data_IF_786343076414
#
_entry.id   IF_786343076414
#
_cell.length_a   1.000
_cell.length_b   1.000
_cell.length_c   1.000
_cell.angle_alpha   90.00
_cell.angle_beta   90.00
_cell.angle_gamma   90.00
#
_symmetry.space_group_name_H-M   'P 1'
#
loop_
_entity.id
_entity.type
_entity.pdbx_description
1 polymer ?
#
# COMPACT_ATOMS: atom_id res chain seq x y z
N UNK A 1 9.61 21.01 13.50
CA UNK A 1 8.95 20.22 12.97
C UNK A 1 9.26 18.66 13.16
N UNK A 2 8.36 17.45 13.11
CA UNK A 2 9.11 15.95 13.64
C UNK A 2 8.51 15.60 11.79
N UNK A 3 8.96 14.50 11.70
CA UNK A 3 9.02 13.71 10.42
C UNK A 3 8.19 12.34 10.38
N UNK A 4 7.58 12.73 9.33
CA UNK A 4 6.03 11.51 9.08
C UNK A 4 6.94 10.61 8.30
N UNK A 5 7.41 9.47 8.57
CA UNK A 5 7.81 8.16 8.20
C UNK A 5 7.41 6.82 8.08
N UNK A 6 6.88 6.52 7.09
CA UNK A 6 6.06 5.24 6.65
C UNK A 6 7.29 3.76 6.48
N UNK A 7 8.52 4.13 6.25
CA UNK A 7 9.63 3.26 6.11
C UNK A 7 10.82 3.86 6.32
N UNK A 8 11.59 2.90 7.02
CA UNK A 8 12.90 3.65 7.25
C UNK A 8 14.20 2.28 7.07
N UNK A 9 15.37 2.60 7.21
CA UNK A 9 16.31 1.03 7.31
C UNK A 9 16.11 0.17 8.55
N UNK A 10 15.43 0.91 9.39
CA UNK A 10 15.13 -0.31 10.21
C UNK A 10 13.72 -0.81 10.52
N UNK A 11 12.78 -0.64 9.75
CA UNK A 11 11.24 -0.55 9.70
C UNK A 11 11.25 -2.73 9.59
N UNK A 12 10.50 -3.24 10.21
CA UNK A 12 10.23 -4.71 10.28
C UNK A 12 9.52 -5.51 9.00
N UNK A 13 9.04 -4.41 7.98
CA UNK A 13 8.55 -4.73 6.84
C UNK A 13 8.00 -3.36 5.84
N UNK A 14 8.20 -3.45 4.51
CA UNK A 14 8.38 -2.38 4.00
C UNK A 14 6.58 -2.39 4.08
N UNK A 15 6.91 -0.46 3.75
CA UNK A 15 5.23 0.31 4.06
C UNK A 15 4.12 -0.02 2.93
N UNK A 16 4.67 -1.05 2.20
CA UNK A 16 3.57 -1.76 0.97
C UNK A 16 3.30 -2.80 1.22
N UNK A 17 4.54 -4.03 2.02
CA UNK A 17 3.53 -4.99 2.81
C UNK A 17 3.22 -4.88 3.82
N UNK A 18 2.75 -3.59 4.90
CA UNK A 18 1.98 -3.31 5.86
C UNK A 18 0.68 -3.12 5.19
N UNK A 19 0.66 -2.53 4.10
CA UNK A 19 -0.36 -1.97 3.94
C UNK A 19 -1.62 -3.01 2.77
N UNK A 20 -0.54 -4.16 2.33
CA UNK A 20 -1.48 -5.05 1.73
C UNK A 20 -1.60 -5.93 2.98
N UNK A 21 -0.82 -6.43 4.45
CA UNK A 21 -1.08 -7.60 5.36
C UNK A 21 -2.82 -6.50 5.87
N UNK A 22 -2.77 -5.28 6.31
CA UNK A 22 -3.89 -4.67 6.68
C UNK A 22 -5.24 -4.75 6.33
N UNK A 23 -5.40 -5.06 4.81
CA UNK A 23 -6.66 -6.05 3.91
C UNK A 23 -7.12 -7.10 4.82
N UNK A 24 -6.39 -7.76 5.08
CA UNK A 24 -6.98 -9.06 6.19
C UNK A 24 -7.58 -8.61 7.38
N UNK A 25 -7.45 -7.73 7.77
CA UNK A 25 -8.58 -7.08 9.06
C UNK A 25 -9.75 -6.68 8.51
N UNK A 26 -9.82 -6.26 7.31
CA UNK A 26 -11.31 -6.20 6.54
C UNK A 26 -12.16 -7.12 6.01
N UNK A 27 -11.44 -8.62 5.93
CA UNK A 27 -12.03 -9.51 5.56
C UNK A 27 -11.15 -10.93 6.43
N UNK A 28 -11.37 -10.80 7.73
CA UNK A 28 -10.95 -12.05 8.54
C UNK A 28 -11.30 -13.50 8.27
N UNK A 29 -12.76 -13.21 8.08
CA UNK A 29 -13.67 -14.41 7.34
C UNK A 29 -12.89 -15.58 6.54
N UNK A 30 -12.80 -14.99 5.42
CA UNK A 30 -11.94 -15.06 4.07
C UNK A 30 -10.47 -15.67 4.31
N UNK A 31 -9.85 -14.53 5.05
CA UNK A 31 -8.36 -15.32 5.42
C UNK A 31 -8.90 -15.83 6.64
N UNK A 32 -9.12 -16.18 7.28
CA UNK A 32 -9.29 -17.71 8.13
C UNK A 32 -9.33 -19.20 7.13
N UNK A 33 -10.40 -18.88 6.68
CA UNK A 33 -10.51 -20.12 5.22
C UNK A 33 -9.48 -20.34 4.40
N UNK A 34 -8.72 -19.40 4.07
CA UNK A 34 -7.71 -19.23 3.00
C UNK A 34 -6.19 -20.14 4.10
N UNK A 35 -6.09 -19.70 5.08
CA UNK A 35 -5.09 -20.27 5.82
C UNK A 35 -5.38 -21.73 5.92
N UNK A 36 -6.64 -22.21 6.46
CA UNK A 36 -6.95 -23.29 6.85
C UNK A 36 -6.96 -24.43 5.15
N UNK A 37 -7.18 -23.60 4.53
CA UNK A 37 -6.50 -24.10 3.04
C UNK A 37 -5.52 -24.39 2.22
N UNK A 38 -4.58 -23.76 2.80
CA UNK A 38 -3.13 -23.60 2.55
C UNK A 38 -2.69 -24.70 3.64
N UNK A 39 -2.78 -24.66 4.62
CA UNK A 39 -2.60 -25.31 5.78
C UNK A 39 -2.80 -27.18 5.44
N UNK A 40 -4.17 -27.85 4.94
CA UNK A 40 -3.96 -28.75 4.41
C UNK A 40 -3.15 -29.13 3.18
N UNK A 41 -3.38 -28.32 1.98
CA UNK A 41 -2.44 -28.63 0.93
C UNK A 41 -0.70 -28.59 0.78
N UNK A 42 -0.53 -27.90 2.06
CA UNK A 42 1.43 -28.05 2.87
C UNK A 42 1.30 -28.83 3.82
N UNK A 43 0.19 -29.28 4.32
CA UNK A 43 0.71 -30.99 5.62
C UNK A 43 1.79 -31.02 5.29
N UNK A 44 1.81 -32.18 3.85
CA UNK A 44 3.04 -33.20 3.81
C UNK A 44 3.60 -32.57 3.48
N UNK A 45 4.18 -31.17 3.13
CA UNK A 45 5.61 -30.50 3.06
C UNK A 45 6.45 -30.66 4.61
N UNK A 46 5.48 -30.48 5.84
CA UNK A 46 5.77 -30.30 6.45
C UNK A 46 7.24 -31.56 7.24
N UNK A 47 8.07 -30.97 7.65
CA UNK A 47 9.24 -32.61 8.53
C UNK A 47 9.43 -32.27 10.09
N UNK A 48 8.82 -33.85 10.31
CA UNK A 48 8.90 -34.18 11.07
C UNK A 48 10.44 -33.85 12.25
N UNK A 49 10.93 -33.21 12.85
CA UNK A 49 12.44 -33.54 13.41
C UNK A 49 12.17 -33.84 15.54
N UNK A 50 12.17 -34.80 15.89
CA UNK A 50 12.22 -35.21 17.59
C UNK A 50 11.14 -34.66 17.21
N UNK A 51 9.84 -35.39 17.04
CA UNK A 51 8.43 -35.32 17.74
C UNK A 51 7.70 -33.64 17.91
N UNK A 52 8.45 -32.98 16.47
CA UNK A 52 7.69 -31.40 16.23
C UNK A 52 7.77 -31.49 14.83
N UNK A 53 6.72 -30.97 14.01
CA UNK A 53 6.61 -30.39 13.25
C UNK A 53 7.28 -29.52 12.87
N UNK A 54 7.47 -29.00 11.83
CA UNK A 54 8.44 -27.89 11.37
C UNK A 54 7.92 -27.43 9.59
N UNK A 55 7.44 -26.32 9.70
CA UNK A 55 7.25 -25.53 10.64
C UNK A 55 6.10 -25.22 11.81
N UNK A 56 6.04 -25.01 12.78
CA UNK A 56 5.29 -24.98 13.99
C UNK A 56 3.94 -23.89 13.25
N UNK A 57 2.76 -24.16 14.17
CA UNK A 57 1.39 -23.28 13.47
C UNK A 57 1.86 -22.12 13.75
N UNK A 58 2.59 -21.46 14.57
CA UNK A 58 2.72 -20.12 14.84
C UNK A 58 3.77 -19.32 13.56
N UNK A 59 4.96 -20.12 13.13
CA UNK A 59 5.56 -19.43 12.08
C UNK A 59 5.00 -19.89 11.15
N UNK A 60 3.96 -21.14 10.83
CA UNK A 60 3.46 -21.10 9.36
C UNK A 60 2.51 -20.10 9.40
N UNK A 61 1.61 -19.74 10.18
CA UNK A 61 0.56 -18.46 9.96
C UNK A 61 1.40 -17.22 9.90
N UNK A 62 3.06 -17.24 10.27
CA UNK A 62 3.38 -15.85 10.26
C UNK A 62 4.10 -15.95 8.71
N UNK A 63 4.75 -17.17 8.29
CA UNK A 63 5.08 -17.10 6.80
C UNK A 63 3.75 -17.14 5.49
N UNK A 64 2.72 -16.98 6.32
CA UNK A 64 1.79 -16.89 5.13
C UNK A 64 1.44 -15.27 5.13
N UNK A 65 1.33 -14.69 6.25
CA UNK A 65 0.97 -13.42 6.29
C UNK A 65 2.32 -12.44 5.53
N UNK A 66 3.68 -13.24 5.57
CA UNK A 66 4.69 -12.85 5.13
C UNK A 66 4.71 -12.98 3.62
N UNK A 67 3.89 -13.73 3.09
CA UNK A 67 4.20 -14.30 1.69
C UNK A 67 3.31 -13.17 0.74
N UNK A 68 2.02 -13.43 1.90
CA UNK A 68 1.01 -12.66 0.86
C UNK A 68 1.56 -10.95 0.97
N UNK A 69 1.94 -10.20 2.40
CA UNK A 69 2.65 -8.93 2.26
C UNK A 69 3.71 -8.55 0.93
N UNK A 70 4.47 -9.76 0.77
CA UNK A 70 5.85 -9.56 0.20
C UNK A 70 5.77 -10.09 -1.60
N UNK A 71 4.59 -10.76 -1.70
CA UNK A 71 4.56 -11.50 -3.11
C UNK A 71 4.76 -10.62 -4.56
N UNK A 72 5.86 -10.94 -5.09
CA UNK A 72 5.65 -9.74 -6.10
C UNK A 72 5.42 -9.82 -7.17
N UNK A 73 4.81 -8.55 -7.30
CA UNK A 73 3.90 -8.27 -8.68
C UNK A 73 4.31 -9.37 -10.16
N UNK A 74 5.52 -9.47 -10.56
CA UNK A 74 6.02 -9.81 -11.60
C UNK A 74 5.92 -11.37 -11.16
N UNK A 75 5.61 -11.57 -10.06
CA UNK A 75 5.40 -13.49 -10.04
C UNK A 75 7.15 -13.42 -9.00
N UNK A 76 7.30 -14.74 -9.15
CA UNK A 76 8.47 -15.28 -8.55
C UNK A 76 9.49 -16.12 -9.56
N UNK A 77 9.16 -16.16 -10.17
CA UNK A 77 10.04 -16.95 -11.44
C UNK A 77 11.24 -15.59 -11.95
N UNK A 78 12.72 -16.21 -11.93
CA UNK A 78 13.64 -15.16 -12.46
C UNK A 78 13.69 -14.02 -11.59
N UNK A 79 13.17 -14.08 -9.96
CA UNK A 79 13.22 -13.25 -8.95
C UNK A 79 14.39 -14.14 -8.18
N UNK A 80 14.76 -13.29 -6.95
CA UNK A 80 15.89 -13.83 -6.16
C UNK A 80 14.78 -13.75 -4.68
N UNK A 81 13.27 -13.68 -4.75
CA UNK A 81 12.56 -13.61 -3.75
C UNK A 81 12.04 -14.91 -2.52
N UNK A 82 12.25 -15.69 -3.22
CA UNK A 82 12.40 -17.28 -2.30
C UNK A 82 14.05 -17.37 -1.15
N UNK A 83 14.71 -16.60 -1.87
CA UNK A 83 16.06 -16.91 -1.01
C UNK A 83 16.13 -15.60 -0.11
N UNK A 84 15.38 -14.63 -1.00
CA UNK A 84 15.37 -13.82 0.05
C UNK A 84 14.24 -14.21 1.60
N UNK A 85 12.82 -14.44 1.10
CA UNK A 85 11.96 -15.04 2.31
C UNK A 85 12.98 -15.82 3.16
N UNK A 86 13.53 -17.10 2.49
CA UNK A 86 14.69 -18.08 3.44
C UNK A 86 15.20 -17.39 4.84
N UNK A 87 15.59 -16.01 3.92
CA UNK A 87 16.54 -15.26 4.71
C UNK A 87 16.07 -14.52 6.07
N UNK A 88 14.70 -14.29 5.34
CA UNK A 88 13.98 -13.55 6.44
C UNK A 88 13.39 -13.88 7.40
N UNK A 89 12.54 -15.60 6.96
CA UNK A 89 12.49 -16.59 7.95
C UNK A 89 13.15 -17.06 8.93
N UNK A 90 14.13 -17.48 8.40
CA UNK A 90 15.47 -17.75 9.41
C UNK A 90 15.22 -16.45 10.74
N UNK A 91 15.59 -15.24 10.10
CA UNK A 91 15.99 -14.38 11.04
C UNK A 91 15.00 -14.14 11.75
N UNK A 92 13.67 -14.28 11.32
CA UNK A 92 12.58 -13.90 12.32
C UNK A 92 12.24 -15.63 13.20
N UNK A 93 12.92 -16.57 13.04
CA UNK A 93 12.48 -17.41 14.38
C UNK A 93 13.88 -17.50 14.92
N UNK A 94 15.28 -17.01 14.73
CA UNK A 94 15.70 -16.22 15.59
C UNK A 94 15.91 -15.75 16.68
N UNK A 95 15.29 -14.52 16.47
CA UNK A 95 14.56 -13.14 17.40
C UNK A 95 13.82 -13.67 18.04
N UNK A 96 12.76 -14.50 17.62
CA UNK A 96 11.23 -15.01 18.29
C UNK A 96 11.91 -15.48 19.34
N UNK A 97 13.10 -16.83 19.27
CA UNK A 97 14.00 -17.46 20.28
C UNK A 97 12.80 -18.74 20.96
N UNK A 98 12.24 -19.25 20.21
CA UNK A 98 11.14 -19.91 20.85
C UNK A 98 11.87 -21.77 20.65
N UNK A 99 12.80 -22.03 18.96
CA UNK A 99 13.30 -23.06 18.75
C UNK A 99 14.25 -23.01 18.26
N UNK A 100 14.93 -21.92 17.79
CA UNK A 100 16.42 -21.61 17.84
C UNK A 100 16.86 -20.05 18.02
N UNK A 101 18.08 -19.62 17.96
CA UNK A 101 18.19 -18.48 18.41
C UNK A 101 20.08 -18.14 17.98
N UNK A 102 20.51 -16.75 17.94
CA UNK A 102 21.24 -16.35 17.36
C UNK A 102 22.72 -17.13 18.30
N UNK A 103 23.12 -16.92 19.55
CA UNK A 103 23.96 -18.34 20.00
C UNK A 103 23.45 -19.52 20.19
N UNK A 104 22.22 -20.41 19.77
CA UNK A 104 22.25 -21.72 19.74
C UNK A 104 21.26 -22.09 18.59
N UNK A 105 22.25 -22.20 17.90
CA UNK A 105 21.00 -22.60 16.35
C UNK A 105 20.55 -23.86 16.27
N UNK A 106 19.27 -24.25 16.23
CA UNK A 106 18.53 -25.38 15.82
C UNK A 106 18.79 -25.51 14.60
N UNK A 107 19.94 -26.05 13.88
CA UNK A 107 19.96 -26.10 12.74
C UNK A 107 18.90 -27.49 11.72
N UNK A 108 18.17 -28.18 12.92
CA UNK A 108 17.35 -28.93 11.87
C UNK A 108 16.22 -28.06 11.80
N UNK A 109 15.57 -27.20 12.47
CA UNK A 109 14.20 -26.41 12.77
C UNK A 109 14.81 -25.34 11.19
N UNK A 110 15.61 -24.88 11.39
CA UNK A 110 16.18 -24.01 10.22
C UNK A 110 16.17 -24.81 8.61
N UNK A 111 16.61 -25.57 8.89
CA UNK A 111 16.55 -26.91 7.92
C UNK A 111 14.98 -26.91 6.79
N UNK A 112 14.60 -27.36 8.20
CA UNK A 112 13.28 -27.82 7.63
C UNK A 112 12.57 -27.08 7.73
N UNK A 113 12.57 -25.71 7.98
CA UNK A 113 11.33 -24.01 7.57
C UNK A 113 12.06 -23.93 6.04
N UNK A 114 13.34 -23.88 5.87
CA UNK A 114 14.21 -23.38 4.66
C UNK A 114 12.98 -24.52 3.35
N UNK A 115 13.67 -25.89 3.98
CA UNK A 115 12.65 -26.85 2.46
C UNK A 115 11.49 -26.87 2.85
N UNK A 116 10.74 -26.14 3.94
CA UNK A 116 9.28 -26.35 3.58
C UNK A 116 8.84 -25.06 2.87
N UNK A 117 9.33 -23.81 3.18
CA UNK A 117 9.44 -22.61 2.00
C UNK A 117 9.71 -22.99 0.63
N UNK A 118 10.78 -23.71 0.24
CA UNK A 118 11.42 -24.49 -1.25
C UNK A 118 9.94 -25.41 -1.82
N UNK A 119 9.64 -26.25 -0.86
CA UNK A 119 8.34 -26.87 -1.22
C UNK A 119 7.01 -26.51 -1.52
N UNK A 120 6.88 -25.07 -0.40
CA UNK A 120 5.24 -24.59 -0.96
C UNK A 120 5.93 -23.22 -1.92
N UNK A 121 6.96 -23.03 -2.10
CA UNK A 121 7.36 -21.89 -3.63
C UNK A 121 7.97 -22.58 -4.91
N UNK A 122 7.92 -23.88 -5.09
CA UNK A 122 8.25 -24.74 -5.93
C UNK A 122 7.44 -24.43 -7.35
N UNK A 123 7.76 -23.22 -8.56
CA UNK A 123 7.36 -22.93 -9.40
C UNK A 123 7.17 -24.21 -10.43
N UNK A 124 5.63 -24.49 -10.38
CA UNK A 124 5.17 -25.90 -11.40
C UNK A 124 3.35 -25.44 -11.05
N UNK A 125 2.91 -25.22 -12.40
CA UNK A 125 1.42 -25.35 -12.40
C UNK A 125 0.68 -26.78 -11.43
N UNK A 126 1.65 -27.49 -11.35
CA UNK A 126 0.83 -28.63 -10.88
C UNK A 126 1.19 -27.95 -9.06
N UNK A 127 1.22 -27.38 -8.81
CA UNK A 127 1.72 -26.38 -6.97
C UNK A 127 0.61 -26.01 -6.57
N UNK A 128 -0.57 -26.98 -6.04
CA UNK A 128 -1.70 -26.27 -5.24
C UNK A 128 -1.97 -24.86 -4.64
N UNK A 129 -0.62 -25.28 -3.99
CA UNK A 129 -0.79 -23.59 -3.20
C UNK A 129 -0.82 -22.76 -3.97
N UNK A 130 0.35 -22.44 -4.69
CA UNK A 130 0.36 -21.28 -5.68
C UNK A 130 -1.06 -21.12 -6.50
N UNK A 131 -1.41 -22.25 -6.93
CA UNK A 131 -2.78 -22.29 -7.69
C UNK A 131 -4.12 -21.57 -6.73
N UNK A 132 -4.48 -21.69 -5.48
CA UNK A 132 -5.39 -21.31 -4.19
C UNK A 132 -4.81 -20.04 -3.87
N UNK A 133 -3.48 -19.95 -3.76
CA UNK A 133 -2.82 -18.15 -2.81
C UNK A 133 -2.99 -17.00 -3.95
N UNK A 134 -2.67 -17.22 -5.38
CA UNK A 134 -2.15 -16.18 -6.10
C UNK A 134 -3.84 -15.34 -6.41
N UNK A 135 -4.66 -16.33 -6.45
CA UNK A 135 -6.23 -15.38 -6.89
C UNK A 135 -6.91 -14.83 -5.65
N UNK A 136 -6.30 -14.84 -4.30
CA UNK A 136 -6.57 -14.62 -3.08
C UNK A 136 -5.52 -13.30 -2.96
N UNK A 137 -4.24 -13.75 -3.23
CA UNK A 137 -3.20 -12.39 -3.37
C UNK A 137 -3.81 -11.35 -4.31
N UNK A 138 -4.07 -11.70 -5.02
CA UNK A 138 -3.91 -10.82 -6.17
C UNK A 138 -5.49 -9.92 -5.58
N UNK A 139 -6.32 -10.59 -5.05
CA UNK A 139 -7.39 -9.54 -4.30
C UNK A 139 -6.74 -8.63 -3.78
N UNK A 140 -5.95 -9.00 -2.42
CA UNK A 140 -5.18 -8.51 -1.11
C UNK A 140 -4.25 -7.20 -2.04
N UNK A 141 -3.83 -7.56 -2.86
CA UNK A 141 -2.49 -6.93 -3.37
C UNK A 141 -3.17 -5.63 -4.08
N UNK A 142 -4.57 -5.65 -5.04
CA UNK A 142 -5.04 -4.68 -5.37
C UNK A 142 -5.71 -3.78 -4.38
N UNK A 143 -6.39 -4.54 -3.19
CA UNK A 143 -7.05 -3.33 -2.43
C UNK A 143 -5.60 -2.96 -1.30
N UNK A 144 -4.31 -3.77 -1.41
CA UNK A 144 -3.04 -3.31 -0.91
C UNK A 144 -2.39 -1.39 -1.76
N UNK A 145 -2.46 -1.56 -2.69
CA UNK A 145 -1.85 -0.45 -3.69
C UNK A 145 -3.03 0.69 -3.36
N UNK A 146 -4.38 0.77 -3.21
CA UNK A 146 -5.16 1.83 -2.48
C UNK A 146 -4.68 2.70 -0.99
N UNK A 147 -4.58 1.22 -0.23
CA UNK A 147 -3.97 1.51 1.36
C UNK A 147 -2.43 2.18 1.07
N UNK A 148 -1.88 1.71 0.25
CA UNK A 148 -0.43 2.34 -0.14
C UNK A 148 -0.69 3.92 -0.88
N UNK A 149 -1.36 4.24 -1.69
CA UNK A 149 -2.19 5.42 -1.98
C UNK A 149 -2.50 6.72 -0.99
N UNK A 150 -3.54 6.03 -0.47
CA UNK A 150 -3.98 6.70 0.78
C UNK A 150 -3.02 7.09 1.61
N UNK A 151 -1.89 6.15 2.19
CA UNK A 151 -1.10 6.62 3.10
C UNK A 151 0.26 7.41 2.59
N UNK A 152 0.26 7.16 1.27
CA UNK A 152 1.67 8.05 1.00
C UNK A 152 0.59 9.53 0.70
N UNK A 153 -0.30 9.66 0.26
CA UNK A 153 -1.40 11.20 0.33
C UNK A 153 -1.12 11.72 1.84
N UNK A 154 -1.27 10.99 2.24
CA UNK A 154 -1.90 11.33 4.30
C UNK A 154 -0.03 11.38 4.49
N UNK A 155 0.65 11.06 4.69
CA UNK A 155 2.30 11.26 4.52
C UNK A 155 2.58 12.14 4.74
N UNK A 156 2.51 12.67 3.18
CA UNK A 156 2.79 14.14 2.45
C UNK A 156 2.19 15.11 2.33
N UNK A 157 0.80 14.78 3.15
CA UNK A 157 0.11 16.24 3.49
C UNK A 157 -0.12 16.54 4.94
N UNK A 158 -0.49 15.48 5.63
CA UNK A 158 -0.52 16.15 7.05
C UNK A 158 0.73 16.69 7.72
N UNK A 159 0.09 17.48 9.12
CA UNK A 159 1.54 18.28 9.62
C UNK A 159 2.84 17.35 9.95
N UNK A 160 4.06 18.25 9.46
CA UNK A 160 4.95 17.53 9.52
C UNK A 160 5.99 17.65 8.47
N UNK A 161 7.12 16.95 8.45
CA UNK A 161 7.72 16.85 7.22
C UNK A 161 8.22 15.64 6.59
N UNK A 162 7.43 15.03 5.85
CA UNK A 162 7.51 13.51 4.74
C UNK A 162 8.92 13.49 4.61
N UNK A 163 9.22 12.09 5.30
CA UNK A 163 10.32 11.18 5.01
C UNK A 163 9.84 10.32 4.08
N UNK A 164 10.39 9.87 3.34
CA UNK A 164 11.01 9.00 1.72
C UNK A 164 11.89 8.48 2.02
N UNK A 165 11.58 7.68 2.47
CA UNK A 165 13.00 6.23 2.56
C UNK A 165 12.89 5.44 0.52
N UNK A 166 14.57 5.28 0.77
CA UNK A 166 15.19 5.42 -0.75
C UNK A 166 13.92 4.18 -1.62
N UNK A 167 13.73 4.64 -2.57
CA UNK A 167 12.74 3.59 -3.27
C UNK A 167 11.66 3.35 -2.92
N UNK A 168 11.43 3.85 -1.96
CA UNK A 168 9.84 3.43 -1.73
C UNK A 168 8.77 4.67 -2.31
N UNK A 169 9.33 5.16 -3.34
CA UNK A 169 8.13 5.81 -4.52
C UNK A 169 7.83 4.78 -5.76
N UNK A 170 8.33 3.72 -5.26
CA UNK A 170 7.88 2.62 -6.02
C UNK A 170 7.16 1.86 -4.60
N UNK A 171 6.83 0.75 -4.90
CA UNK A 171 6.28 -0.66 -4.41
C UNK A 171 7.50 -1.13 -3.55
N UNK A 172 7.63 -0.75 -2.36
CA UNK A 172 8.19 -1.25 -0.96
C UNK A 172 8.08 -2.91 -0.46
N UNK A 173 8.58 -3.81 -1.14
CA UNK A 173 8.24 -5.10 -0.92
C UNK A 173 9.69 -5.83 0.08
N UNK A 174 9.91 -4.67 0.85
CA UNK A 174 11.24 -5.44 1.76
C UNK A 174 10.80 -5.67 2.75
N UNK A 175 11.34 -6.98 3.43
CA UNK A 175 11.40 -7.33 4.79
C UNK A 175 12.52 -6.49 5.15
N UNK A 176 12.70 -7.32 6.55
CA UNK A 176 13.44 -6.29 7.42
C UNK A 176 14.79 -6.09 7.18
N UNK A 177 16.00 -5.34 7.72
CA UNK A 177 17.16 -5.26 7.49
C UNK A 177 18.07 -6.91 7.27
N UNK A 178 18.96 -7.30 6.29
CA UNK A 178 19.18 -6.09 5.06
C UNK A 178 18.79 -6.07 4.28
N UNK A 179 17.43 -6.81 4.27
CA UNK A 179 16.48 -6.92 2.77
C UNK A 179 15.93 -5.59 2.16
N UNK A 180 15.83 -4.57 3.55
CA UNK A 180 15.66 -3.31 3.27
C UNK A 180 16.34 -2.32 2.46
N UNK A 181 17.82 -2.88 2.61
CA UNK A 181 19.15 -2.38 2.58
C UNK A 181 19.82 -2.67 0.86
N UNK A 182 18.73 -3.62 0.40
CA UNK A 182 19.59 -3.65 -1.18
C UNK A 182 19.47 -2.35 -2.28
N UNK A 183 20.11 -2.37 -2.95
CA UNK A 183 20.58 -1.20 -3.98
C UNK A 183 19.37 -0.74 -4.74
N UNK A 184 18.83 0.87 -5.04
CA UNK A 184 17.89 1.65 -5.33
C UNK A 184 18.49 1.09 -6.78
N UNK A 185 18.05 1.34 -8.12
CA UNK A 185 17.87 1.20 -9.52
C UNK A 185 17.16 2.82 -9.66
N UNK A 186 18.17 3.98 -9.62
CA UNK A 186 17.59 5.20 -9.23
C UNK A 186 17.37 5.36 -10.77
N UNK A 187 18.04 5.28 -12.21
CA UNK A 187 18.57 5.00 -13.40
C UNK A 187 17.28 5.26 -14.14
N UNK A 188 16.76 3.93 -13.62
CA UNK A 188 15.11 3.60 -14.09
C UNK A 188 14.12 3.98 -13.38
N UNK A 189 13.78 5.13 -11.63
CA UNK A 189 12.97 5.91 -11.78
C UNK A 189 13.11 7.42 -12.00
N UNK A 190 14.16 7.93 -12.62
CA UNK A 190 14.51 8.94 -13.43
C UNK A 190 13.71 9.10 -14.52
N UNK A 191 14.01 7.90 -15.45
CA UNK A 191 13.71 7.77 -16.81
C UNK A 191 12.06 8.07 -16.56
N UNK A 192 11.60 7.09 -15.77
CA UNK A 192 9.68 7.13 -15.59
C UNK A 192 9.66 8.09 -14.93
N UNK A 193 9.74 8.83 -13.87
CA UNK A 193 9.80 10.09 -13.38
C UNK A 193 9.88 11.09 -14.62
N UNK A 194 10.26 11.31 -15.45
CA UNK A 194 10.62 12.07 -17.35
C UNK A 194 9.48 11.67 -17.54
N UNK A 195 9.48 10.58 -18.16
CA UNK A 195 8.22 10.31 -18.89
C UNK A 195 6.91 10.67 -18.35
N UNK A 196 6.81 10.08 -17.18
CA UNK A 196 5.61 10.68 -16.72
C UNK A 196 5.01 12.42 -16.42
N UNK A 197 6.33 12.97 -16.47
CA UNK A 197 6.04 14.32 -16.42
C UNK A 197 5.87 14.92 -18.01
N UNK A 198 6.43 13.96 -18.62
CA UNK A 198 6.18 14.36 -20.11
C UNK A 198 4.47 14.20 -20.73
N UNK A 199 4.36 12.67 -19.97
CA UNK A 199 2.95 12.51 -20.97
C UNK A 199 1.50 13.15 -19.90
N UNK A 200 1.77 13.55 -18.49
CA UNK A 200 1.42 14.73 -18.00
C UNK A 200 1.23 15.79 -18.70
N UNK A 201 2.10 16.64 -19.25
CA UNK A 201 1.89 17.70 -19.74
C UNK A 201 1.08 17.62 -21.55
N UNK A 202 0.94 16.55 -22.32
CA UNK A 202 0.57 16.31 -23.04
C UNK A 202 -1.40 16.29 -22.74
N UNK A 203 -1.48 14.66 -21.99
CA UNK A 203 -2.57 14.39 -21.41
C UNK A 203 -2.96 13.82 -20.59
N UNK A 204 -2.73 14.78 -19.00
CA UNK A 204 -2.96 13.89 -18.03
C UNK A 204 -4.08 12.84 -17.58
N UNK A 205 -5.00 12.84 -18.33
CA UNK A 205 -6.48 11.65 -18.10
C UNK A 205 -6.16 10.81 -18.59
N UNK A 206 -5.29 10.89 -19.86
CA UNK A 206 -4.51 9.74 -20.46
C UNK A 206 -4.01 8.82 -19.58
N UNK A 207 -2.85 9.74 -19.19
CA UNK A 207 -1.86 9.15 -18.30
C UNK A 207 -2.36 8.41 -16.82
N UNK A 208 -3.12 8.91 -15.86
CA UNK A 208 -4.37 8.57 -15.43
C UNK A 208 -4.70 7.30 -15.49
N UNK A 209 -5.57 7.01 -16.48
CA UNK A 209 -5.92 5.91 -17.00
C UNK A 209 -4.67 4.77 -17.50
N UNK A 210 -3.74 5.05 -18.10
CA UNK A 210 -2.74 4.20 -18.13
C UNK A 210 -2.22 4.30 -16.75
N UNK A 211 -1.88 4.76 -16.02
CA UNK A 211 -1.66 4.33 -14.89
C UNK A 211 -2.28 3.42 -13.69
N UNK A 212 -3.77 3.76 -13.66
CA UNK A 212 -4.71 2.84 -13.23
C UNK A 212 -4.87 1.38 -13.69
N UNK A 213 -4.44 1.20 -15.04
CA UNK A 213 -4.71 -0.19 -16.08
C UNK A 213 -3.19 -0.87 -15.65
N UNK A 214 -2.60 0.15 -15.50
CA UNK A 214 -1.12 -0.56 -15.03
C UNK A 214 -0.32 -0.29 -13.45
N UNK A 215 -1.16 -0.32 -12.56
CA UNK A 215 -0.95 0.52 -11.42
C UNK A 215 0.01 -0.84 -10.50
N UNK A 216 -0.05 -2.07 -10.90
CA UNK A 216 1.20 -3.04 -10.32
C UNK A 216 2.58 -2.41 -10.42
N UNK A 217 2.82 -1.90 -11.56
CA UNK A 217 4.56 -1.47 -12.01
C UNK A 217 4.91 -0.24 -11.46
N UNK A 218 4.03 0.25 -10.35
CA UNK A 218 4.58 1.12 -9.36
C UNK A 218 4.48 2.48 -9.50
N UNK A 219 4.43 3.04 -11.36
CA UNK A 219 4.09 4.12 -11.83
C UNK A 219 3.32 5.58 -11.29
N UNK A 220 1.92 4.71 -10.63
CA UNK A 220 0.67 5.35 -10.26
C UNK A 220 1.09 5.92 -9.13
N UNK A 221 2.15 5.16 -8.05
CA UNK A 221 2.82 5.88 -6.74
C UNK A 221 3.58 6.64 -6.79
N UNK A 222 4.22 6.61 -7.85
CA UNK A 222 5.75 7.69 -8.23
C UNK A 222 4.90 9.17 -8.95
N UNK A 223 4.08 9.07 -9.59
CA UNK A 223 3.45 9.69 -9.83
C UNK A 223 2.67 10.72 -8.83
N UNK A 224 1.64 9.90 -7.92
CA UNK A 224 1.42 10.46 -6.77
C UNK A 224 2.14 11.50 -6.14
N UNK A 225 3.26 10.66 -5.73
CA UNK A 225 4.46 11.31 -4.75
C UNK A 225 4.80 12.28 -5.53
N UNK A 226 5.08 12.19 -6.62
CA UNK A 226 5.78 13.82 -7.69
C UNK A 226 4.73 14.98 -7.79
N UNK A 227 2.86 14.55 -7.86
CA UNK A 227 2.20 15.43 -8.02
C UNK A 227 2.07 16.26 -6.69
N UNK A 228 2.05 15.70 -5.52
CA UNK A 228 1.82 15.82 -4.30
C UNK A 228 2.70 16.53 -3.72
N UNK A 229 4.11 16.22 -4.16
CA UNK A 229 5.35 17.00 -3.19
C UNK A 229 5.58 18.12 -4.30
N UNK A 230 5.36 18.63 -5.49
CA UNK A 230 5.21 19.56 -6.21
C UNK A 230 4.09 20.13 -5.96
N UNK A 231 2.55 20.06 -5.32
CA UNK A 231 1.97 20.89 -4.76
C UNK A 231 2.28 21.35 -3.25
N UNK A 232 2.85 20.46 -2.67
CA UNK A 232 3.37 21.40 -1.12
C UNK A 232 4.27 22.03 -1.34
N UNK A 233 5.46 21.60 -2.35
CA UNK A 233 6.23 22.65 -2.08
C UNK A 233 5.80 24.47 -2.92
N UNK A 234 4.86 24.15 -3.95
CA UNK A 234 4.38 25.23 -3.80
C UNK A 234 2.89 26.39 -3.40
N UNK A 235 2.33 25.51 -2.62
CA UNK A 235 1.43 25.90 -1.41
C UNK A 235 2.42 25.46 0.25
N UNK A 236 3.78 26.08 0.50
CA UNK A 236 4.49 25.76 1.23
C UNK A 236 4.08 26.12 2.58
N UNK A 237 3.61 27.26 2.29
CA UNK A 237 3.25 28.32 3.85
C UNK A 237 1.91 27.45 3.93
N UNK A 238 0.76 26.59 3.20
CA UNK A 238 -0.37 26.04 4.22
C UNK A 238 0.11 25.08 4.52
N UNK A 239 1.13 24.24 4.11
CA UNK A 239 1.86 22.80 4.51
C UNK A 239 2.59 23.11 5.93
N UNK A 240 2.86 24.28 6.05
CA UNK A 240 3.80 24.29 7.41
C UNK A 240 2.99 25.80 8.08
N UNK A 241 2.21 26.10 7.88
CA UNK A 241 1.69 27.43 8.97
C UNK A 241 0.04 26.76 8.99
N UNK A 242 -0.08 26.65 8.00
CA UNK A 242 -2.06 26.41 7.84
C UNK A 242 -2.43 25.35 8.90
N UNK A 243 -3.47 25.59 9.74
CA UNK A 243 -4.41 24.83 10.49
C UNK A 243 -5.11 23.53 10.00
N UNK A 244 -5.03 22.49 11.08
CA UNK A 244 -5.57 21.50 10.41
C UNK A 244 -7.19 21.07 10.69
N UNK A 245 -7.86 20.78 9.89
CA UNK A 245 -9.03 20.70 10.24
C UNK A 245 -9.70 19.74 9.87
N UNK A 246 -10.38 18.60 10.64
CA UNK A 246 -10.94 17.42 10.48
C UNK A 246 -11.86 17.70 9.47
N UNK A 247 -12.48 16.90 8.35
CA UNK A 247 -13.73 17.34 8.01
C UNK A 247 -14.54 16.30 8.32
N UNK A 248 -15.83 16.68 8.33
CA UNK A 248 -16.71 15.40 8.54
C UNK A 248 -17.70 15.06 7.24
N UNK A 249 -17.34 13.33 7.47
CA UNK A 249 -17.69 13.03 6.22
C UNK A 249 -19.15 12.12 7.05
N UNK A 250 -20.20 12.86 5.41
CA UNK A 250 -21.39 12.23 5.49
C UNK A 250 -21.81 11.29 4.42
N UNK A 251 -23.06 10.02 4.75
CA UNK A 251 -23.73 9.14 3.60
C UNK A 251 -23.42 8.30 3.44
N UNK A 252 -23.51 7.37 2.83
CA UNK A 252 -23.39 5.66 3.01
C UNK A 252 -21.73 5.11 3.35
N UNK A 253 -20.75 5.39 2.97
CA UNK A 253 -19.06 5.49 3.29
C UNK A 253 -18.37 6.21 3.72
N UNK A 254 -19.40 6.74 4.72
CA UNK A 254 -18.71 8.48 5.75
C UNK A 254 -17.57 7.17 6.65
N UNK A 255 -17.30 6.17 6.56
CA UNK A 255 -16.28 5.36 8.05
C UNK A 255 -15.57 4.87 6.76
N UNK A 256 -15.22 5.02 5.69
CA UNK A 256 -14.18 4.53 4.33
C UNK A 256 -13.78 5.79 3.96
N UNK A 257 -13.74 6.90 4.31
CA UNK A 257 -12.82 8.28 4.41
C UNK A 257 -12.39 8.86 4.76
N UNK A 258 -11.25 9.22 4.79
CA UNK A 258 -10.20 10.13 6.18
C UNK A 258 -9.85 11.68 4.83
N UNK A 259 -10.94 12.46 5.42
CA UNK A 259 -10.92 13.70 5.19
C UNK A 259 -10.21 14.96 5.96
N UNK A 260 -9.39 16.02 5.64
CA UNK A 260 -9.26 17.15 6.38
C UNK A 260 -8.65 17.94 5.75
N UNK A 261 -8.42 19.17 5.99
CA UNK A 261 -8.27 20.50 5.34
C UNK A 261 -7.24 21.16 5.87
N UNK A 262 -6.66 22.13 5.24
CA UNK A 262 -5.39 22.87 5.84
C UNK A 262 -5.78 23.97 4.89
N UNK A 263 -5.59 25.53 6.03
CA UNK A 263 -6.49 26.93 5.29
C UNK A 263 -5.13 27.90 6.10
N UNK A 264 -4.21 28.49 5.19
CA UNK A 264 -3.68 29.59 5.80
C UNK A 264 -3.64 30.89 4.40
N UNK A 265 -4.62 32.14 5.15
CA UNK A 265 -4.41 33.07 4.69
C UNK A 265 -5.82 32.48 3.53
N UNK A 266 -5.64 33.28 1.98
CA UNK A 266 -6.92 32.78 0.80
C UNK A 266 -6.75 31.83 0.23
N UNK A 267 -5.67 30.66 1.15
CA UNK A 267 -5.72 29.24 0.50
C UNK A 267 -6.14 28.15 1.54
N UNK A 268 -7.10 27.66 1.00
CA UNK A 268 -7.29 25.90 1.30
C UNK A 268 -7.08 24.90 0.68
N UNK A 269 -6.36 23.64 1.58
CA UNK A 269 -5.95 22.82 1.18
C UNK A 269 -6.93 21.43 1.51
N UNK A 270 -7.65 20.68 0.67
CA UNK A 270 -8.72 19.54 1.20
C UNK A 270 -7.91 18.43 0.51
N UNK A 271 -7.68 17.24 1.81
CA UNK A 271 -7.27 15.97 1.41
C UNK A 271 -8.10 15.10 1.67
N UNK A 272 -8.55 13.86 0.81
CA UNK A 272 -9.20 13.02 0.73
C UNK A 272 -8.43 11.77 0.38
N UNK A 273 -8.46 11.25 1.58
CA UNK A 273 -7.88 9.40 1.36
C UNK A 273 -8.86 8.23 1.07
N UNK A 274 -9.10 7.55 0.58
CA UNK A 274 -10.01 6.40 1.04
C UNK A 274 -9.42 5.69 2.14
N UNK A 275 -10.07 4.59 2.89
CA UNK A 275 -10.11 3.53 3.70
C UNK A 275 -11.01 2.31 3.39
N UNK A 276 -10.74 1.36 4.22
CA UNK A 276 -11.58 -0.27 4.25
C UNK A 276 -12.07 -0.40 3.21
N UNK A 277 -11.66 -0.23 1.49
CA UNK A 277 -12.16 -0.60 0.49
C UNK A 277 -12.79 -1.84 0.09
N UNK A 278 -12.33 -2.96 0.85
CA UNK A 278 -12.93 -4.68 0.61
C UNK A 278 -14.64 -3.90 0.30
N UNK A 279 -14.83 -3.26 1.47
CA UNK A 279 -16.43 -2.77 1.64
C UNK A 279 -17.20 -2.24 0.72
N UNK A 280 -16.53 -0.93 -0.02
CA UNK A 280 -16.96 -0.09 -0.91
C UNK A 280 -17.04 -0.72 -2.47
N UNK A 281 -15.78 -1.72 -3.04
CA UNK A 281 -15.54 -1.98 -4.14
C UNK A 281 -15.08 -3.64 -4.12
N UNK A 282 -15.59 -4.12 -5.37
CA UNK A 282 -15.41 -4.92 -5.31
C UNK A 282 -13.89 -5.56 -5.71
N UNK A 283 -12.81 -6.49 -5.78
CA UNK A 283 -11.75 -6.75 -6.42
C UNK A 283 -11.99 -6.60 -7.87
N UNK A 284 -10.79 -5.64 -8.53
CA UNK A 284 -10.84 -5.47 -10.24
C UNK A 284 -11.76 -4.22 -9.99
N UNK A 285 -12.75 -3.67 -9.28
CA UNK A 285 -13.62 -2.43 -9.39
C UNK A 285 -12.48 -1.35 -8.86
N UNK A 286 -12.50 -0.40 -9.59
CA UNK A 286 -12.20 0.87 -9.03
C UNK A 286 -12.66 1.94 -7.99
N UNK A 287 -12.16 2.33 -6.76
CA UNK A 287 -13.06 3.38 -6.04
C UNK A 287 -13.03 4.46 -6.17
N UNK A 288 -13.67 4.89 -7.57
CA UNK A 288 -13.61 5.79 -8.61
C UNK A 288 -15.29 6.36 -8.66
N UNK A 289 -15.41 7.84 -8.95
CA UNK A 289 -16.71 7.99 -9.29
C UNK A 289 -18.14 8.20 -8.33
N UNK A 290 -18.97 8.93 -8.74
CA UNK A 290 -20.45 8.92 -8.30
C UNK A 290 -20.74 7.69 -8.10
N UNK A 291 -20.70 6.60 -8.76
CA UNK A 291 -21.77 5.49 -8.59
C UNK A 291 -21.29 4.64 -7.78
N UNK A 292 -19.88 5.08 -7.09
CA UNK A 292 -19.25 3.81 -6.22
C UNK A 292 -19.44 4.65 -5.16
N UNK A 293 -19.29 5.80 -4.44
CA UNK A 293 -19.43 6.52 -3.35
C UNK A 293 -20.63 7.04 -2.92
N UNK A 294 -21.89 6.62 -4.04
CA UNK A 294 -23.23 7.13 -3.85
C UNK A 294 -23.12 8.63 -3.28
N UNK A 295 -24.24 8.54 -2.01
CA UNK A 295 -24.48 9.93 -1.70
C UNK A 295 -23.20 10.62 -0.43
N UNK A 296 -22.03 10.11 -0.46
CA UNK A 296 -20.84 10.60 0.41
C UNK A 296 -20.29 11.12 -0.02
N UNK A 297 -20.26 12.62 0.76
CA UNK A 297 -19.93 14.26 0.96
C UNK A 297 -19.16 14.12 1.90
N UNK A 298 -18.66 15.44 1.69
CA UNK A 298 -18.06 16.23 2.92
C UNK A 298 -18.82 17.58 3.20
N UNK A 299 -18.93 18.09 4.24
CA UNK A 299 -20.11 19.37 4.64
C UNK A 299 -18.66 20.48 5.09
N UNK A 300 -18.47 21.39 3.83
CA UNK A 300 -17.77 22.63 3.73
C UNK A 300 -18.27 23.81 4.32
N UNK A 301 -17.45 24.41 4.87
CA UNK A 301 -18.04 25.94 5.58
C UNK A 301 -18.50 26.68 4.81
N UNK A 302 -19.17 27.97 4.63
CA UNK A 302 -19.67 28.67 3.98
C UNK A 302 -18.55 29.58 3.56
N UNK A 303 -17.22 29.52 4.44
CA UNK A 303 -15.88 30.23 4.23
C UNK A 303 -14.88 29.53 3.20
N UNK A 304 -15.07 28.08 2.85
CA UNK A 304 -14.20 27.40 2.15
C UNK A 304 -14.82 27.99 0.10
N UNK A 305 -13.55 27.78 -0.07
CA UNK A 305 -13.75 27.76 -1.57
C UNK A 305 -15.07 27.03 -2.31
N UNK A 306 -15.45 27.66 -3.46
CA UNK A 306 -16.50 26.81 -3.90
C UNK A 306 -16.05 26.19 -5.21
N UNK A 307 -14.93 26.73 -6.11
CA UNK A 307 -14.47 25.52 -7.03
C UNK A 307 -12.85 25.66 -6.32
N UNK A 308 -12.09 24.55 -6.74
CA UNK A 308 -11.26 23.60 -6.88
C UNK A 308 -10.70 23.20 -7.54
N UNK A 309 -9.16 23.39 -7.42
CA UNK A 309 -8.34 22.47 -8.40
C UNK A 309 -7.74 21.10 -7.81
N UNK A 310 -8.21 20.04 -8.50
CA UNK A 310 -7.07 18.73 -7.78
C UNK A 310 -5.50 18.81 -7.99
N UNK A 311 -4.86 19.02 -7.58
CA UNK A 311 -3.21 18.95 -7.83
C UNK A 311 -2.89 17.84 -8.18
N UNK A 312 -3.66 16.69 -7.91
CA UNK A 312 -3.26 15.18 -8.66
C UNK A 312 -3.71 15.00 -9.96
N UNK A 313 -4.76 15.47 -10.60
CA UNK A 313 -5.27 15.41 -11.69
C UNK A 313 -5.44 16.83 -12.94
N UNK A 314 -4.82 17.66 -12.23
CA UNK A 314 -5.12 19.19 -12.55
C UNK A 314 -6.50 19.57 -13.05
N UNK A 315 -7.93 18.22 -12.56
CA UNK A 315 -9.16 18.94 -13.08
C UNK A 315 -9.58 20.02 -12.20
N UNK A 316 -10.80 20.47 -12.59
CA UNK A 316 -11.67 21.18 -11.77
C UNK A 316 -12.93 20.25 -10.75
N UNK A 317 -12.86 21.01 -9.33
CA UNK A 317 -13.98 20.17 -9.01
C UNK A 317 -15.13 20.97 -8.26
N UNK A 318 -16.13 21.40 -8.48
CA UNK A 318 -16.76 22.46 -7.80
C UNK A 318 -17.89 21.76 -6.38
N UNK A 319 -18.31 22.72 -5.61
CA UNK A 319 -18.86 22.26 -3.79
C UNK A 319 -19.87 23.75 -4.48
N UNK A 320 -20.86 23.18 -3.25
CA UNK A 320 -21.79 23.92 -3.20
C UNK A 320 -22.50 23.81 -2.25
N UNK A 321 -21.49 24.46 -0.83
CA UNK A 321 -21.85 24.07 0.96
C UNK A 321 -21.31 22.36 1.32
N UNK A 322 -21.72 21.21 0.34
CA UNK A 322 -21.55 20.35 -0.20
C UNK A 322 -20.28 19.92 -1.37
N UNK A 323 -19.40 18.99 -0.84
CA UNK A 323 -18.08 18.45 -2.06
C UNK A 323 -18.78 16.68 -2.08
N UNK A 324 -19.06 16.47 -3.03
CA UNK A 324 -19.21 15.19 -3.27
C UNK A 324 -18.07 13.89 -3.32
N UNK A 325 -17.85 13.28 -2.69
CA UNK A 325 -16.51 12.57 -2.27
C UNK A 325 -16.29 11.56 -3.90
N UNK A 326 -17.92 10.97 -4.47
CA UNK A 326 -17.86 11.01 -5.67
C UNK A 326 -17.15 11.45 -7.08
N UNK A 327 -17.13 13.16 -7.30
CA UNK A 327 -16.97 14.21 -7.89
C UNK A 327 -15.69 13.99 -7.71
N UNK A 328 -14.89 14.57 -6.28
CA UNK A 328 -13.34 14.45 -6.13
C UNK A 328 -12.74 13.11 -6.49
N UNK A 329 -13.01 12.43 -6.71
CA UNK A 329 -12.54 11.05 -6.81
C UNK A 329 -12.96 10.62 -7.86
N UNK A 330 -13.35 11.37 -9.29
CA UNK A 330 -13.95 10.91 -10.54
C UNK A 330 -12.69 10.24 -11.22
N UNK A 331 -11.13 10.60 -11.39
CA UNK A 331 -10.44 10.08 -12.23
C UNK A 331 -9.18 9.47 -11.16
N UNK A 332 -9.09 9.60 -9.72
CA UNK A 332 -7.97 9.42 -8.84
C UNK A 332 -8.45 8.44 -8.03
N UNK A 333 -8.48 7.66 -7.70
CA UNK A 333 -8.67 6.86 -5.73
C UNK A 333 -8.33 7.72 -4.79
N UNK A 334 -7.74 8.91 -4.92
CA UNK A 334 -7.08 10.11 -3.75
C UNK A 334 -7.68 11.46 -4.38
N UNK A 335 -7.88 12.43 -3.28
CA UNK A 335 -7.44 13.64 -3.84
C UNK A 335 -6.69 14.96 -3.19
N UNK A 336 -5.88 15.71 -3.85
CA UNK A 336 -5.71 16.90 -3.02
C UNK A 336 -5.78 18.11 -3.98
N UNK A 337 -7.03 18.38 -3.31
CA UNK A 337 -8.12 19.63 -4.02
C UNK A 337 -7.19 21.39 -3.21
N UNK A 338 -7.28 21.96 -4.09
CA UNK A 338 -6.73 23.25 -3.65
C UNK A 338 -7.80 24.47 -4.42
N UNK A 339 -7.87 25.11 -3.31
CA UNK A 339 -8.58 26.36 -3.38
C UNK A 339 -8.44 27.72 -3.06
N UNK A 340 -8.19 28.33 -3.51
CA UNK A 340 -7.75 29.74 -3.28
C UNK A 340 -9.52 31.32 -3.77
N UNK A 341 -9.23 31.55 -2.69
CA UNK A 341 -10.49 32.77 -2.41
C UNK A 341 -9.98 33.93 -3.11
#
# INVERSE_FOLDING_TARGET
HKMNATATHDTKRGEDVRARINVLSEIPDEWEQQVRSWREVNSSKKVNFVNRMVPDTNDEYFLYQTILGSFPFEGIENTDYVDRLKDYAIKAVREAKVYTAWLRHDNDYETGFMTFIDSVLEPSEQNQFLNKFTPFWKKVADYGIFNSLSQTLLKITAPGVPDIYQGTEFWDLSHVDPDNRRPVDFDRRIEVLRQIKQQAQTDILQLVEDLIATREDARIKLFLTARVLEARKKYLQVFELGDYQPLEVVGTFKDNVVAFARSFEDTTVIVIAPRFLTGVVKPEEMPIGKQVWEDTHLELSEQMPSVWKDAITDQVVESNGTLEIGEALTYFPAALLIGEK
#
